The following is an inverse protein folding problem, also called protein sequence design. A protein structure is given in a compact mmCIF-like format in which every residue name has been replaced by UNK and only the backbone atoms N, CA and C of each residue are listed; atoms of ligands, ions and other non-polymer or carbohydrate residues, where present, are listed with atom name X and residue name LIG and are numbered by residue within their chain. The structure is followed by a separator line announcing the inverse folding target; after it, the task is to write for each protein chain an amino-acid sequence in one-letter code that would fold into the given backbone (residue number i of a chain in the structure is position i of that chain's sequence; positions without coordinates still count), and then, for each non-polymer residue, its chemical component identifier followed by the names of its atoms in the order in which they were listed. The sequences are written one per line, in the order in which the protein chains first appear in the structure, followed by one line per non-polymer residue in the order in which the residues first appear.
data_IF_321321836290
#
_entry.id   IF_321321836290
#
_cell.length_a   1.000
_cell.length_b   1.000
_cell.length_c   1.000
_cell.angle_alpha   90.00
_cell.angle_beta   90.00
_cell.angle_gamma   90.00
#
_symmetry.space_group_name_H-M   'P 1'
#
loop_
_entity.id
_entity.type
_entity.pdbx_description
1 polymer ?
#
# COMPACT_ATOMS: atom_id res chain seq x y z
N UNK A 1 -8.68 -14.86 13.37
CA UNK A 1 -8.49 -13.32 13.63
C UNK A 1 -7.55 -12.66 12.50
N UNK A 2 -7.68 -11.66 11.87
CA UNK A 2 -7.24 -11.03 10.48
C UNK A 2 -5.81 -9.97 11.08
N UNK A 3 -5.01 -9.52 10.44
CA UNK A 3 -4.17 -8.34 10.65
C UNK A 3 -4.81 -7.23 10.60
N UNK A 4 -4.84 -6.59 11.64
CA UNK A 4 -5.30 -5.02 11.98
C UNK A 4 -4.13 -4.15 11.62
N UNK A 5 -3.94 -2.86 10.44
CA UNK A 5 -2.92 -2.18 10.55
C UNK A 5 -3.53 -0.57 10.98
N UNK A 6 -2.37 -0.35 11.74
CA UNK A 6 -2.20 1.14 12.49
C UNK A 6 -1.24 1.53 11.45
N UNK A 7 -1.61 3.09 11.84
CA UNK A 7 -0.71 4.31 11.57
C UNK A 7 -0.18 4.80 12.97
N UNK A 8 1.08 4.35 12.81
CA UNK A 8 1.99 5.95 14.12
C UNK A 8 2.73 6.70 13.40
N UNK A 9 1.90 7.97 13.87
CA UNK A 9 2.53 9.23 13.80
C UNK A 9 3.23 9.60 14.68
N UNK A 10 4.47 10.17 14.18
CA UNK A 10 5.79 10.87 15.62
C UNK A 10 5.99 11.95 15.11
N UNK A 11 5.38 12.71 15.57
CA UNK A 11 5.43 14.46 15.39
C UNK A 11 6.36 15.24 16.21
N UNK A 12 7.68 15.64 16.24
CA UNK A 12 8.57 16.81 17.41
C UNK A 12 8.20 17.89 17.51
N UNK A 13 8.01 17.78 18.92
CA UNK A 13 7.49 19.26 19.63
C UNK A 13 8.70 20.37 19.47
N UNK A 14 8.65 21.23 18.46
CA UNK A 14 9.50 22.11 19.17
C UNK A 14 9.76 23.33 19.63
N UNK A 15 10.60 23.45 20.48
CA UNK A 15 10.30 24.40 21.11
C UNK A 15 11.28 25.71 21.06
N UNK A 16 11.12 26.83 20.15
CA UNK A 16 11.56 28.12 20.18
C UNK A 16 12.05 28.87 20.98
N UNK A 17 13.08 29.10 21.79
CA UNK A 17 13.57 29.27 22.47
C UNK A 17 14.00 30.63 22.04
N UNK A 18 13.72 32.01 22.57
CA UNK A 18 13.79 33.10 22.43
C UNK A 18 15.09 33.69 21.79
N UNK A 19 15.70 33.71 20.50
CA UNK A 19 17.07 34.21 20.12
C UNK A 19 16.96 36.06 20.68
N UNK A 20 16.74 36.41 21.90
CA UNK A 20 17.31 38.04 22.21
C UNK A 20 18.17 38.11 21.25
N UNK A 21 17.65 39.15 20.94
CA UNK A 21 18.96 40.45 20.33
C UNK A 21 19.21 40.01 18.66
N UNK A 22 18.76 40.82 17.97
CA UNK A 22 19.31 41.88 16.63
C UNK A 22 20.19 41.11 15.97
N UNK A 23 20.20 40.34 14.85
CA UNK A 23 20.17 41.34 13.71
C UNK A 23 19.38 40.23 12.34
N UNK A 24 19.20 40.43 11.31
CA UNK A 24 18.06 39.80 10.36
C UNK A 24 18.97 38.61 9.97
N UNK A 25 18.65 37.53 10.07
CA UNK A 25 18.71 36.41 10.05
C UNK A 25 17.62 35.75 9.74
N UNK A 26 17.29 35.66 8.61
CA UNK A 26 15.94 34.65 7.90
C UNK A 26 16.07 33.25 8.63
N UNK A 27 15.65 32.72 10.23
CA UNK A 27 15.54 31.43 10.83
C UNK A 27 14.75 30.44 10.25
N UNK A 28 15.32 29.56 9.34
CA UNK A 28 14.07 28.00 8.67
C UNK A 28 14.26 27.10 9.81
N UNK A 29 12.92 27.22 10.37
CA UNK A 29 13.04 26.03 11.25
C UNK A 29 12.24 24.58 10.75
N UNK A 30 12.70 23.39 10.26
CA UNK A 30 12.42 22.18 10.07
C UNK A 30 12.22 21.41 10.83
N UNK A 31 10.67 20.90 10.67
CA UNK A 31 10.40 19.99 11.84
C UNK A 31 9.94 18.36 10.82
N UNK A 32 10.93 17.63 11.03
CA UNK A 32 10.91 16.31 10.82
C UNK A 32 10.13 15.29 11.40
N UNK A 33 8.15 14.76 10.93
CA UNK A 33 7.61 13.79 11.52
C UNK A 33 8.10 12.21 11.08
N UNK A 34 7.70 11.51 11.38
CA UNK A 34 7.86 10.04 10.66
C UNK A 34 6.35 9.35 11.06
N UNK A 35 5.98 8.56 9.91
CA UNK A 35 4.40 7.86 9.76
C UNK A 35 4.89 6.73 9.23
N UNK A 36 4.51 5.73 10.05
CA UNK A 36 4.81 4.67 10.03
C UNK A 36 3.85 3.48 9.92
N UNK A 37 3.85 2.85 9.13
CA UNK A 37 2.48 1.25 9.74
C UNK A 37 3.05 -0.19 10.60
N UNK A 38 2.25 0.30 11.30
CA UNK A 38 2.46 -1.12 12.29
C UNK A 38 1.05 -2.46 12.53
N UNK A 39 1.82 -3.48 12.02
CA UNK A 39 1.18 -4.92 11.83
C UNK A 39 0.67 -5.33 12.76
N UNK A 40 -0.07 -5.32 13.47
CA UNK A 40 -0.35 -6.35 14.39
C UNK A 40 -1.23 -7.80 13.64
N UNK A 41 -0.19 -8.94 13.97
CA UNK A 41 -0.46 -10.14 12.82
C UNK A 41 -1.56 -10.88 14.14
N UNK A 42 -2.19 -12.21 13.55
CA UNK A 42 -2.29 -12.81 14.00
C UNK A 42 -1.57 -14.09 14.41
N UNK A 43 -2.02 -14.58 15.09
CA UNK A 43 -1.27 -15.61 16.11
C UNK A 43 -0.48 -16.42 14.83
N UNK A 44 -1.33 -17.15 13.91
CA UNK A 44 -0.92 -18.73 12.67
C UNK A 44 -1.25 -16.78 11.79
N UNK A 45 -0.34 -17.46 10.53
CA UNK A 45 -0.54 -16.10 9.60
C UNK A 45 -0.73 -17.18 8.14
N UNK A 46 -1.72 -16.74 7.47
CA UNK A 46 -2.03 -17.77 6.28
C UNK A 46 -1.87 -16.30 4.98
N UNK A 47 -1.37 -16.84 4.09
CA UNK A 47 -1.10 -15.72 2.98
C UNK A 47 -1.92 -16.32 1.57
N UNK A 48 -3.19 -15.89 1.48
CA UNK A 48 -3.47 -16.19 0.07
C UNK A 48 -4.42 -15.14 -0.87
N UNK A 49 -4.42 -15.52 -2.18
CA UNK A 49 -5.02 -14.57 -2.97
C UNK A 49 -5.82 -15.08 -3.56
N UNK A 50 -7.05 -14.42 -4.09
CA UNK A 50 -7.99 -14.97 -4.98
C UNK A 50 -8.05 -13.87 -6.39
N UNK A 51 -7.69 -14.05 -7.64
CA UNK A 51 -7.93 -13.62 -8.86
C UNK A 51 -9.41 -13.77 -9.49
N UNK A 52 -10.12 -12.67 -10.06
CA UNK A 52 -11.22 -12.85 -10.43
C UNK A 52 -11.09 -12.16 -11.93
N UNK A 53 -11.09 -12.21 -13.12
CA UNK A 53 -10.70 -11.75 -14.24
C UNK A 53 -12.60 -10.89 -13.92
N UNK A 54 -12.62 -9.47 -14.78
CA UNK A 54 -13.39 -8.62 -15.00
C UNK A 54 -13.90 -8.33 -15.82
N UNK A 55 -14.70 -7.08 -16.92
CA UNK A 55 -15.18 -7.11 -17.75
C UNK A 55 -13.69 -5.67 -17.79
N UNK A 56 -13.11 -5.19 -17.30
CA UNK A 56 -12.33 -3.88 -17.02
C UNK A 56 -11.13 -4.29 -16.62
N UNK A 57 -10.53 -5.54 -15.99
CA UNK A 57 -9.46 -6.25 -15.74
C UNK A 57 -9.83 -6.85 -14.68
N UNK A 58 -9.22 -7.21 -13.74
CA UNK A 58 -9.19 -8.31 -12.29
C UNK A 58 -9.69 -7.29 -11.07
N UNK A 59 -9.95 -8.34 -10.50
CA UNK A 59 -10.18 -8.21 -8.90
C UNK A 59 -9.62 -9.12 -8.06
N UNK A 60 -8.88 -8.32 -7.36
CA UNK A 60 -7.87 -9.47 -6.45
C UNK A 60 -9.05 -9.30 -5.06
N UNK A 61 -8.66 -10.39 -4.65
CA UNK A 61 -9.28 -10.56 -2.88
C UNK A 61 -7.75 -11.31 -2.01
N UNK A 62 -7.59 -10.78 -1.25
CA UNK A 62 -6.97 -11.45 -0.10
C UNK A 62 -7.71 -12.40 0.58
N UNK A 63 -7.82 -13.37 0.48
CA UNK A 63 -8.78 -14.98 0.89
C UNK A 63 -8.23 -15.32 2.68
N UNK A 64 -6.55 -14.71 2.77
CA UNK A 64 -5.74 -15.22 3.92
C UNK A 64 -6.16 -14.84 4.95
N UNK A 65 -5.76 -14.59 6.00
CA UNK A 65 -5.93 -13.52 7.20
C UNK A 65 -5.12 -12.57 7.41
N UNK A 66 -3.85 -12.58 6.78
CA UNK A 66 -3.04 -11.60 6.10
C UNK A 66 -3.33 -10.53 5.29
N UNK A 67 -2.25 -9.72 4.89
CA UNK A 67 -2.10 -9.20 3.43
C UNK A 67 -1.77 -10.03 2.84
N UNK A 68 -1.63 -9.97 1.55
CA UNK A 68 -0.90 -10.36 0.71
C UNK A 68 -0.42 -9.37 -0.64
N UNK A 69 0.96 -9.92 -0.47
CA UNK A 69 1.92 -8.69 -1.69
C UNK A 69 1.92 -9.09 -2.42
N UNK A 70 1.36 -8.19 -3.56
CA UNK A 70 1.32 -8.84 -4.76
C UNK A 70 2.65 -7.67 -5.77
N UNK A 71 3.56 -8.75 -6.22
CA UNK A 71 4.88 -8.46 -7.17
C UNK A 71 4.96 -9.11 -8.45
N UNK A 72 5.54 -8.05 -9.40
CA UNK A 72 5.59 -8.07 -10.34
C UNK A 72 4.42 -8.36 -11.68
N UNK A 73 3.69 -7.56 -11.00
CA UNK A 73 2.48 -8.05 -11.68
C UNK A 73 2.55 -6.60 -12.88
N UNK A 74 1.94 -7.05 -13.89
CA UNK A 74 1.86 -6.44 -15.10
C UNK A 74 0.33 -6.06 -15.76
N UNK A 75 0.82 -4.89 -16.50
CA UNK A 75 -1.02 -4.47 -16.56
C UNK A 75 -0.58 -3.99 -18.33
N UNK A 76 -1.32 -4.49 -19.65
CA UNK A 76 -1.26 -4.25 -20.76
C UNK A 76 0.63 -4.52 -21.05
N UNK A 77 1.33 -5.37 -20.84
CA UNK A 77 2.47 -5.56 -20.99
C UNK A 77 3.18 -4.99 -20.04
N UNK A 78 3.28 -3.41 -18.98
CA UNK A 78 4.00 -2.69 -18.37
C UNK A 78 4.19 -3.33 -17.06
N UNK A 79 4.94 -3.37 -16.25
CA UNK A 79 5.16 -3.35 -14.97
C UNK A 79 4.33 -2.68 -14.27
N UNK A 80 3.53 -2.90 -12.78
CA UNK A 80 2.89 -1.75 -12.26
C UNK A 80 3.77 -2.20 -10.93
N UNK A 81 3.87 -0.98 -9.72
CA UNK A 81 4.64 -1.02 -8.47
C UNK A 81 3.91 -2.72 -7.52
N UNK A 82 4.60 -2.72 -6.55
CA UNK A 82 4.04 -3.62 -5.78
C UNK A 82 3.60 -3.26 -4.79
N UNK A 83 2.10 -3.98 -5.16
CA UNK A 83 1.22 -3.43 -3.79
C UNK A 83 0.49 -4.44 -2.87
N UNK A 84 -0.28 -4.22 -1.76
CA UNK A 84 -0.74 -5.25 -0.99
C UNK A 84 -2.18 -5.09 -1.13
N UNK A 85 -2.14 -6.35 -1.03
CA UNK A 85 -4.33 -6.31 -1.01
C UNK A 85 -4.39 -7.04 0.91
N UNK A 86 -5.34 -6.62 1.35
CA UNK A 86 -5.89 -6.49 2.65
C UNK A 86 -6.62 -7.35 2.94
N UNK A 87 -6.57 -8.33 4.01
CA UNK A 87 -8.14 -9.58 4.10
C UNK A 87 -9.23 -8.15 4.26
N UNK A 88 -10.44 -8.47 3.66
CA UNK A 88 -11.80 -7.65 3.81
C UNK A 88 -11.57 -6.42 3.06
N UNK A 89 -10.88 -5.77 2.30
CA UNK A 89 -10.74 -5.06 0.96
C UNK A 89 -10.27 -5.27 -0.28
N UNK A 90 -11.25 -5.90 -1.47
CA UNK A 90 -10.60 -6.43 -2.03
C UNK A 90 -10.08 -5.51 -3.14
N UNK A 91 -8.88 -5.84 -4.26
CA UNK A 91 -8.32 -4.25 -4.80
C UNK A 91 -8.73 -4.72 -6.44
N UNK A 92 -9.37 -3.28 -7.00
CA UNK A 92 -9.26 -3.75 -8.74
C UNK A 92 -8.00 -3.35 -9.38
N UNK A 93 -7.57 -3.61 -10.25
CA UNK A 93 -6.68 -3.01 -11.47
C UNK A 93 -7.23 -3.45 -12.26
N UNK A 94 -7.42 -2.52 -13.18
CA UNK A 94 -7.81 -1.64 -14.82
C UNK A 94 -6.58 -2.49 -16.14
N UNK A 95 -7.34 -2.70 -16.65
CA UNK A 95 -6.16 -2.96 -17.81
C UNK A 95 -7.23 -3.66 -19.13
N UNK A 96 -6.49 -4.09 -20.15
CA UNK A 96 -6.98 -5.13 -21.23
C UNK A 96 -6.43 -6.42 -21.28
N UNK A 97 -5.28 -6.46 -20.31
CA UNK A 97 -4.19 -7.55 -20.12
C UNK A 97 -3.76 -7.59 -19.02
N UNK A 98 -4.07 -8.39 -18.11
CA UNK A 98 -3.48 -8.39 -16.60
C UNK A 98 -2.93 -9.44 -16.06
N UNK A 99 -1.53 -9.43 -15.76
CA UNK A 99 -0.66 -10.18 -15.57
C UNK A 99 -0.41 -10.79 -13.98
N UNK A 100 -0.77 -11.60 -12.96
CA UNK A 100 -0.71 -11.64 -11.55
C UNK A 100 0.29 -13.08 -11.81
N UNK A 101 1.58 -12.93 -10.92
CA UNK A 101 2.44 -14.02 -10.66
C UNK A 101 1.62 -15.29 -10.23
N UNK A 102 1.86 -16.50 -10.59
CA UNK A 102 1.20 -17.46 -9.93
C UNK A 102 0.17 -17.86 -10.31
N UNK A 103 -0.49 -16.58 -10.95
CA UNK A 103 -2.47 -17.00 -11.87
C UNK A 103 -2.55 -16.54 -13.27
N UNK A 104 -3.30 -17.29 -14.12
CA UNK A 104 -3.84 -17.43 -15.34
C UNK A 104 -3.66 -15.94 -15.79
N UNK A 105 -3.51 -15.01 -16.56
CA UNK A 105 -3.19 -13.67 -17.44
C UNK A 105 -4.91 -13.63 -17.55
N UNK A 106 -5.53 -12.75 -17.09
CA UNK A 106 -6.45 -12.14 -17.20
C UNK A 106 -6.96 -11.03 -18.67
N UNK A 107 -7.69 -11.73 -19.26
CA UNK A 107 -7.84 -10.80 -21.07
C UNK A 107 -9.30 -10.26 -21.02
N UNK A 108 -9.57 -8.93 -21.27
CA UNK A 108 -10.89 -8.83 -22.02
C UNK A 108 -11.06 -8.32 -23.03
N UNK A 109 -12.12 -8.90 -23.21
CA UNK A 109 -12.41 -8.82 -24.84
C UNK A 109 -13.00 -7.65 -25.31
N UNK A 110 -11.63 -7.14 -26.28
CA UNK A 110 -12.15 -6.14 -26.90
C UNK A 110 -13.28 -6.10 -27.99
N UNK A 111 -14.54 -5.84 -27.82
CA UNK A 111 -15.36 -5.77 -29.47
C UNK A 111 -14.92 -4.56 -30.18
#
# INVERSE_FOLDING_TARGET
MTETVYRLDVTPVIKLLGTEQRKMSANVVVSMGFRGLVRQLPSEVREALAVACEASGVRLTATGNVRYRVTGAKVDGHPVDDFNVYPGVSQSVRGHVVEVAWHPACRVATN
#
